data_IF_602322052626
#
_entry.id   IF_602322052626
#
_cell.length_a   1.000
_cell.length_b   1.000
_cell.length_c   1.000
_cell.angle_alpha   90.00
_cell.angle_beta   90.00
_cell.angle_gamma   90.00
#
_symmetry.space_group_name_H-M   'P 1'
#
loop_
_entity.id
_entity.type
_entity.pdbx_description
1 polymer ?
#
# COMPACT_ATOMS: atom_id res chain seq x y z
N UNK A 1 2.11 -38.45 22.12
CA UNK A 1 0.74 -37.43 22.97
C UNK A 1 0.94 -36.23 21.52
N UNK A 2 0.65 -35.87 20.20
CA UNK A 2 0.91 -35.01 19.71
C UNK A 2 -0.32 -33.69 19.54
N UNK A 3 -0.53 -33.14 20.82
CA UNK A 3 -1.69 -31.83 21.22
C UNK A 3 -0.68 -30.33 20.36
N UNK A 4 -0.88 -30.53 19.44
CA UNK A 4 -1.59 -29.70 18.28
C UNK A 4 -1.11 -28.10 18.86
N UNK A 5 0.07 -27.70 18.20
CA UNK A 5 0.61 -25.93 17.97
C UNK A 5 -0.87 -25.29 17.46
N UNK A 6 -1.35 -26.11 16.32
CA UNK A 6 -2.86 -25.61 15.23
C UNK A 6 -3.87 -24.96 15.78
N UNK A 7 -4.60 -25.93 16.87
CA UNK A 7 -5.43 -25.38 17.35
C UNK A 7 -5.70 -24.51 18.48
N UNK A 8 -4.35 -24.27 18.96
CA UNK A 8 -4.54 -23.20 20.20
C UNK A 8 -4.57 -21.98 19.78
N UNK A 9 -4.45 -21.16 18.25
CA UNK A 9 -4.37 -19.58 18.11
C UNK A 9 -6.13 -19.52 17.25
N UNK A 10 -6.67 -20.54 16.89
CA UNK A 10 -7.90 -20.46 16.58
C UNK A 10 -8.81 -20.35 17.42
N UNK A 11 -8.92 -20.94 18.81
CA UNK A 11 -9.64 -21.36 20.19
C UNK A 11 -9.55 -20.21 20.41
N UNK A 12 -8.20 -19.55 20.54
CA UNK A 12 -7.64 -17.91 21.09
C UNK A 12 -8.46 -16.99 20.49
N UNK A 13 -8.44 -17.01 19.16
CA UNK A 13 -9.57 -16.23 18.19
C UNK A 13 -10.65 -16.37 18.22
N UNK A 14 -10.60 -17.29 18.19
CA UNK A 14 -12.67 -17.58 18.51
C UNK A 14 -12.99 -16.90 20.02
N UNK A 15 -12.25 -17.25 21.19
CA UNK A 15 -12.70 -16.85 22.16
C UNK A 15 -12.99 -15.64 22.70
N UNK A 16 -11.88 -14.73 22.02
CA UNK A 16 -11.65 -13.21 22.05
C UNK A 16 -12.19 -12.74 21.21
N UNK A 17 -13.09 -13.47 19.78
CA UNK A 17 -14.24 -12.90 19.04
C UNK A 17 -15.62 -13.27 19.78
N UNK A 18 -15.39 -14.28 20.94
CA UNK A 18 -16.85 -14.50 21.58
C UNK A 18 -17.75 -15.51 20.41
N UNK A 19 -16.99 -16.18 19.85
CA UNK A 19 -17.54 -17.35 19.08
C UNK A 19 -16.99 -18.83 18.88
N UNK A 20 -17.70 -19.67 18.72
CA UNK A 20 -17.55 -20.80 18.77
C UNK A 20 -16.27 -21.09 17.70
N UNK A 21 -15.11 -21.96 18.28
CA UNK A 21 -13.91 -22.32 17.37
C UNK A 21 -14.47 -22.97 16.17
N UNK A 22 -15.44 -24.15 15.81
CA UNK A 22 -16.05 -24.14 15.09
C UNK A 22 -16.91 -23.53 13.69
N UNK A 23 -17.23 -21.99 14.24
CA UNK A 23 -18.04 -20.88 13.34
C UNK A 23 -16.89 -20.66 12.67
N UNK A 24 -15.41 -20.31 13.41
CA UNK A 24 -14.57 -19.47 12.61
C UNK A 24 -13.77 -20.43 11.47
N UNK A 25 -13.53 -21.79 11.54
CA UNK A 25 -13.29 -22.72 11.19
C UNK A 25 -14.17 -22.96 9.83
N UNK A 26 -15.43 -22.74 9.66
CA UNK A 26 -16.50 -22.65 9.06
C UNK A 26 -16.58 -21.68 8.51
N UNK A 27 -16.32 -20.93 8.60
CA UNK A 27 -16.49 -19.43 8.10
C UNK A 27 -15.31 -18.95 7.27
N UNK A 28 -14.25 -19.74 7.81
CA UNK A 28 -12.87 -19.33 6.92
C UNK A 28 -12.19 -20.37 6.60
N UNK A 29 -12.43 -21.56 6.89
CA UNK A 29 -11.79 -23.12 6.22
C UNK A 29 -10.51 -23.27 6.96
N UNK A 30 -9.88 -22.35 6.88
CA UNK A 30 -8.50 -23.20 7.16
C UNK A 30 -8.11 -21.39 7.93
N UNK A 31 -6.57 -22.02 8.42
CA UNK A 31 -5.92 -20.88 9.04
C UNK A 31 -5.34 -19.95 7.80
N UNK A 32 -4.94 -20.65 7.02
CA UNK A 32 -4.82 -19.29 5.73
C UNK A 32 -5.60 -18.88 4.76
N UNK A 33 -6.74 -19.47 4.54
CA UNK A 33 -8.26 -18.93 4.69
C UNK A 33 -8.64 -17.60 5.49
N UNK A 34 -8.34 -17.55 6.67
CA UNK A 34 -8.14 -16.64 7.39
C UNK A 34 -7.21 -15.54 7.51
N UNK A 35 -5.74 -15.48 7.55
CA UNK A 35 -4.87 -15.00 7.13
C UNK A 35 -5.42 -14.21 5.45
N UNK A 36 -5.52 -14.73 4.19
CA UNK A 36 -5.91 -14.18 3.29
C UNK A 36 -7.13 -13.24 3.01
N UNK A 37 -8.49 -13.36 3.75
CA UNK A 37 -9.39 -13.08 4.26
C UNK A 37 -8.83 -11.28 5.04
N UNK A 38 -8.02 -11.92 6.34
CA UNK A 38 -7.36 -10.56 7.01
C UNK A 38 -6.88 -9.61 5.93
N UNK A 39 -6.18 -10.03 5.40
CA UNK A 39 -5.24 -9.49 4.34
C UNK A 39 -6.28 -8.30 3.45
N UNK A 40 -6.48 -9.42 2.85
CA UNK A 40 -8.06 -8.96 1.48
C UNK A 40 -8.50 -7.50 2.31
N UNK A 41 -8.98 -7.27 3.20
CA UNK A 41 -9.66 -6.88 4.59
C UNK A 41 -8.66 -5.46 4.36
N UNK A 42 -7.62 -5.36 4.97
CA UNK A 42 -6.32 -4.67 5.49
C UNK A 42 -6.09 -3.63 4.01
N UNK A 43 -6.02 -4.70 2.36
CA UNK A 43 -6.30 -4.05 1.67
C UNK A 43 -7.22 -2.78 1.21
N UNK A 44 -8.21 -3.53 1.03
CA UNK A 44 -9.52 -2.57 0.34
C UNK A 44 -10.06 -2.00 1.61
N UNK A 45 -9.75 -1.58 2.40
CA UNK A 45 -10.02 -0.75 3.67
C UNK A 45 -8.99 0.54 2.94
N UNK A 46 -7.39 -0.13 3.25
CA UNK A 46 -6.43 1.41 2.80
C UNK A 46 -6.86 1.22 1.63
N UNK A 47 -7.34 0.74 0.16
CA UNK A 47 -7.52 1.32 -1.14
C UNK A 47 -8.78 2.11 -0.78
N UNK A 48 -9.80 1.72 0.11
CA UNK A 48 -10.85 2.61 0.06
C UNK A 48 -10.35 4.37 0.15
N UNK A 49 -9.67 4.29 1.95
CA UNK A 49 -8.96 5.55 2.24
C UNK A 49 -8.23 5.94 1.36
N UNK A 50 -7.37 5.74 0.49
CA UNK A 50 -6.58 6.59 -0.76
C UNK A 50 -7.90 6.74 -1.53
N UNK A 51 -8.55 6.14 -1.86
CA UNK A 51 -9.34 6.88 -3.26
C UNK A 51 -10.34 8.01 -2.64
N UNK A 52 -10.18 7.62 -1.41
CA UNK A 52 -11.55 8.88 -1.43
C UNK A 52 -11.08 9.89 -0.59
N UNK A 53 -9.55 9.80 -0.14
CA UNK A 53 -8.92 10.94 -0.34
C UNK A 53 -8.74 11.79 -1.85
N UNK A 54 -7.87 10.88 -2.48
CA UNK A 54 -7.96 11.43 -4.06
C UNK A 54 -9.03 12.33 -4.99
N UNK A 55 -10.27 11.56 -4.50
CA UNK A 55 -11.08 12.09 -5.02
C UNK A 55 -11.96 13.42 -4.44
N UNK A 56 -11.36 13.99 -2.98
CA UNK A 56 -11.50 15.26 -2.38
C UNK A 56 -11.35 16.69 -2.93
N UNK A 57 -11.50 17.88 -2.85
CA UNK A 57 -11.68 18.63 -3.56
C UNK A 57 -10.52 19.51 -3.32
N UNK A 58 -9.69 18.82 -2.53
CA UNK A 58 -7.98 19.32 -1.74
C UNK A 58 -7.39 19.50 -2.76
N UNK A 59 -6.60 20.84 -2.12
CA UNK A 59 -5.52 21.23 -2.89
C UNK A 59 -4.63 20.05 -3.46
N UNK A 60 -3.86 19.76 -4.53
CA UNK A 60 -2.69 18.66 -4.98
C UNK A 60 -1.55 19.04 -3.97
N UNK A 61 -1.19 19.98 -3.83
CA UNK A 61 0.06 19.80 -2.76
C UNK A 61 -0.36 19.54 -1.56
N UNK A 62 -1.53 19.78 -0.96
CA UNK A 62 -2.43 19.09 0.36
C UNK A 62 -2.62 17.84 -0.23
N UNK A 63 -2.90 17.47 -0.56
CA UNK A 63 -2.98 15.63 -1.17
C UNK A 63 -1.49 15.05 -1.18
N UNK A 64 -1.04 15.33 -1.95
CA UNK A 64 0.75 15.06 -2.18
C UNK A 64 1.02 15.07 -0.27
N UNK A 65 1.01 15.87 0.36
CA UNK A 65 1.37 15.81 2.05
C UNK A 65 0.76 14.46 2.48
N UNK A 66 -0.78 14.39 2.38
CA UNK A 66 -1.51 13.62 3.37
C UNK A 66 -0.61 12.20 2.67
N UNK A 67 -0.60 12.08 1.34
CA UNK A 67 -0.61 10.84 1.13
C UNK A 67 1.14 10.25 1.63
N UNK A 68 1.83 11.18 1.73
CA UNK A 68 3.34 11.12 2.88
C UNK A 68 2.99 10.53 4.23
N UNK A 69 1.99 11.29 4.96
CA UNK A 69 1.60 10.90 6.16
C UNK A 69 1.16 9.68 6.52
N UNK A 70 -0.08 9.20 5.43
CA UNK A 70 -0.37 7.96 5.54
C UNK A 70 0.52 6.78 5.14
N UNK A 71 1.58 7.15 4.48
CA UNK A 71 3.00 6.12 4.67
C UNK A 71 3.19 6.12 5.53
N UNK A 72 3.95 6.82 6.46
CA UNK A 72 4.87 6.85 7.70
C UNK A 72 3.49 6.29 8.65
N UNK A 73 2.46 6.30 9.06
CA UNK A 73 1.33 5.90 9.60
C UNK A 73 1.40 4.50 9.90
N UNK A 74 1.69 3.97 8.17
CA UNK A 74 0.93 2.55 7.82
C UNK A 74 2.21 1.60 8.25
N UNK A 75 3.51 2.51 7.77
CA UNK A 75 4.71 1.94 8.57
C UNK A 75 4.84 1.60 10.31
N UNK A 76 4.77 3.19 10.71
CA UNK A 76 4.81 2.74 12.44
C UNK A 76 3.44 1.92 12.79
N UNK A 77 2.43 2.00 12.72
CA UNK A 77 1.18 0.90 13.07
C UNK A 77 0.77 -0.21 12.86
N UNK A 78 2.03 -0.47 12.00
CA UNK A 78 1.55 -2.25 11.33
C UNK A 78 2.54 -3.23 12.04
N UNK A 79 1.60 -4.28 12.39
CA UNK A 79 2.37 -5.38 13.04
C UNK A 79 3.47 -5.97 12.52
N UNK A 80 5.00 -5.93 12.94
CA UNK A 80 6.15 -6.49 12.04
C UNK A 80 5.63 -7.44 12.32
N UNK A 81 5.00 -8.81 12.46
CA UNK A 81 4.63 -9.87 12.18
C UNK A 81 3.62 -9.77 10.96
N UNK A 82 2.96 -9.48 10.56
CA UNK A 82 2.13 -8.80 9.47
C UNK A 82 3.26 -8.33 8.38
N UNK A 83 3.94 -7.73 8.85
CA UNK A 83 5.15 -7.22 7.61
C UNK A 83 5.70 -8.30 6.73
N UNK A 84 6.36 -9.26 7.94
CA UNK A 84 7.09 -10.13 7.58
C UNK A 84 6.16 -11.02 6.61
N UNK A 85 4.78 -11.69 7.22
CA UNK A 85 4.22 -12.32 6.32
C UNK A 85 4.20 -12.10 4.67
N UNK A 86 3.66 -10.77 4.51
CA UNK A 86 3.96 -9.76 3.83
C UNK A 86 4.84 -9.88 2.91
N UNK A 87 6.12 -10.18 3.47
CA UNK A 87 7.58 -10.60 2.65
C UNK A 87 7.79 -12.02 2.16
N UNK A 88 7.50 -13.00 2.91
CA UNK A 88 8.05 -14.05 2.85
C UNK A 88 6.84 -15.03 2.40
N UNK A 89 5.81 -14.86 2.64
CA UNK A 89 4.77 -16.01 2.29
C UNK A 89 4.29 -15.61 0.37
N UNK A 90 4.36 -16.44 -0.39
CA UNK A 90 4.39 -16.10 -2.06
C UNK A 90 3.12 -16.24 -2.22
N UNK A 91 2.05 -16.55 -1.49
CA UNK A 91 0.52 -16.25 -2.46
C UNK A 91 -0.23 -15.33 -1.73
N UNK A 92 0.69 -14.92 -0.48
CA UNK A 92 -0.01 -13.40 0.12
C UNK A 92 0.72 -12.16 -0.64
N UNK A 93 1.98 -12.36 -1.24
CA UNK A 93 3.04 -11.38 -1.85
C UNK A 93 1.75 -11.47 -3.30
N UNK A 94 1.76 -12.14 -3.98
CA UNK A 94 1.41 -12.41 -5.22
C UNK A 94 -0.58 -12.00 -5.35
N UNK A 95 -1.02 -12.44 -3.86
CA UNK A 95 -2.39 -11.66 -3.51
C UNK A 95 -2.03 -9.80 -3.26
N UNK A 96 -1.15 -9.42 -2.71
CA UNK A 96 -0.79 -8.17 -2.81
C UNK A 96 -0.66 -7.58 -3.92
N UNK A 97 0.19 -8.23 -4.89
CA UNK A 97 0.87 -7.29 -6.20
C UNK A 97 -0.01 -7.37 -7.14
N UNK A 98 -1.33 -8.30 -7.25
CA UNK A 98 -2.39 -8.50 -7.85
C UNK A 98 -3.55 -7.34 -7.40
N UNK A 99 -3.66 -7.54 -6.43
CA UNK A 99 -4.39 -6.38 -6.01
C UNK A 99 -3.98 -4.63 -6.25
N UNK A 100 -3.15 -4.64 -6.15
CA UNK A 100 -2.12 -3.38 -6.45
C UNK A 100 -2.74 -2.97 -8.11
N UNK A 101 -2.08 -3.93 -8.55
CA UNK A 101 -1.84 -4.06 -10.22
C UNK A 101 -3.22 -3.61 -11.20
N UNK A 102 -4.45 -3.90 -10.20
CA UNK A 102 -5.68 -3.61 -10.86
C UNK A 102 -6.20 -2.00 -10.44
N UNK A 103 -5.83 -1.63 -9.15
CA UNK A 103 -6.27 -0.48 -8.84
C UNK A 103 -5.56 0.65 -8.53
N UNK A 104 -3.86 0.53 -8.78
CA UNK A 104 -2.92 1.28 -9.28
C UNK A 104 -2.83 2.50 -10.31
N UNK A 105 -3.47 1.91 -11.54
CA UNK A 105 -4.07 2.59 -12.69
C UNK A 105 -4.93 3.87 -12.37
N UNK A 106 -5.90 3.74 -11.33
CA UNK A 106 -6.93 4.30 -11.25
C UNK A 106 -6.21 6.04 -10.29
N UNK A 107 -5.52 5.47 -9.41
CA UNK A 107 -5.13 6.46 -8.57
C UNK A 107 -3.50 7.47 -8.89
N UNK A 108 -3.21 6.64 -9.88
CA UNK A 108 -2.32 7.36 -11.03
C UNK A 108 -2.94 8.42 -12.16
N UNK A 109 -3.94 7.60 -12.32
CA UNK A 109 -5.06 8.80 -13.29
C UNK A 109 -5.41 9.87 -12.34
N UNK A 110 -6.11 10.08 -11.53
CA UNK A 110 -6.87 11.10 -11.00
C UNK A 110 -5.80 11.92 -10.23
N UNK A 111 -4.30 11.26 -9.47
CA UNK A 111 -2.75 12.20 -9.62
C UNK A 111 -2.37 13.04 -10.89
N UNK A 112 -2.68 12.64 -11.72
CA UNK A 112 -2.39 13.05 -12.99
C UNK A 112 -3.32 14.19 -14.05
N UNK A 113 -4.51 14.06 -13.45
CA UNK A 113 -5.72 14.71 -13.90
C UNK A 113 -5.88 16.14 -12.83
N UNK A 114 -5.42 15.95 -11.14
CA UNK A 114 -6.09 16.81 -10.76
C UNK A 114 -4.28 17.81 -10.53
N UNK A 115 -3.37 16.67 -10.89
CA UNK A 115 -1.79 17.78 -11.08
C UNK A 115 -2.10 18.84 -12.02
N UNK A 116 -2.54 18.01 -13.41
CA UNK A 116 -2.94 19.43 -14.71
C UNK A 116 -3.73 19.93 -14.43
N UNK A 117 -4.64 20.13 -14.10
CA UNK A 117 -6.21 21.20 -13.61
C UNK A 117 -5.82 21.89 -13.09
N UNK A 118 -4.81 21.94 -11.81
CA UNK A 118 -4.30 22.51 -10.70
C UNK A 118 -2.62 23.59 -11.39
N UNK A 119 -2.33 22.70 -12.43
CA UNK A 119 -1.23 23.27 -13.08
C UNK A 119 0.23 23.38 -12.87
N UNK A 120 -0.16 22.10 -11.86
CA UNK A 120 1.57 21.10 -11.02
C UNK A 120 2.03 20.50 -11.77
N UNK A 121 1.31 19.82 -12.93
CA UNK A 121 2.22 18.35 -13.61
C UNK A 121 1.83 19.48 -15.21
N UNK A 122 2.67 20.29 -15.69
CA UNK A 122 2.55 20.76 -16.94
C UNK A 122 2.94 20.01 -17.76
N UNK A 123 3.88 18.70 -17.75
CA UNK A 123 4.08 17.84 -19.15
C UNK A 123 2.85 17.12 -19.52
N UNK A 124 2.59 17.13 -20.68
CA UNK A 124 1.81 15.60 -20.99
C UNK A 124 2.51 14.65 -20.96
N UNK A 125 2.35 14.11 -19.81
CA UNK A 125 2.58 12.32 -19.30
C UNK A 125 1.75 11.63 -20.13
N UNK A 126 2.20 10.91 -20.35
CA UNK A 126 1.16 9.80 -20.72
C UNK A 126 0.82 8.93 -19.70
N UNK A 127 -0.22 8.13 -19.26
CA UNK A 127 -0.60 7.67 -17.90
C UNK A 127 0.73 6.26 -17.60
N UNK A 128 1.07 6.12 -19.03
CA UNK A 128 1.85 4.66 -18.66
C UNK A 128 3.22 4.99 -18.34
N UNK A 129 3.91 6.44 -18.97
CA UNK A 129 5.37 6.90 -18.46
C UNK A 129 4.97 7.31 -17.41
N UNK A 130 4.01 7.70 -16.82
CA UNK A 130 4.33 8.19 -15.07
C UNK A 130 3.96 6.90 -14.06
N UNK A 131 3.06 5.85 -14.83
CA UNK A 131 3.04 4.37 -13.89
C UNK A 131 4.26 3.71 -14.19
N UNK A 132 5.44 4.22 -15.02
CA UNK A 132 6.64 3.44 -15.12
C UNK A 132 7.79 3.91 -13.91
N UNK A 133 7.37 5.47 -14.06
CA UNK A 133 8.13 6.23 -13.19
C UNK A 133 7.77 6.19 -11.59
N UNK A 134 6.46 6.09 -11.63
CA UNK A 134 6.14 6.39 -10.17
C UNK A 134 6.61 4.49 -9.35
N UNK A 135 6.35 3.56 -9.91
CA UNK A 135 6.91 2.27 -9.69
C UNK A 135 8.38 2.08 -9.53
N UNK A 136 9.21 2.87 -9.94
CA UNK A 136 10.48 2.94 -10.12
C UNK A 136 10.81 3.19 -8.55
N UNK A 137 9.78 3.88 -7.94
CA UNK A 137 9.80 4.41 -6.39
C UNK A 137 9.24 3.35 -5.84
N UNK A 138 8.30 2.83 -5.87
CA UNK A 138 7.76 1.79 -5.25
C UNK A 138 8.38 0.48 -4.88
N UNK A 139 9.60 0.26 -5.93
CA UNK A 139 10.68 -1.03 -6.03
C UNK A 139 11.54 -0.28 -5.03
N UNK A 140 11.93 1.23 -4.77
CA UNK A 140 12.94 1.29 -4.14
C UNK A 140 12.04 1.19 -2.86
N UNK A 141 11.25 1.72 -2.25
CA UNK A 141 10.48 1.43 -1.03
C UNK A 141 10.01 -0.11 -1.18
N UNK A 142 10.02 -0.94 -1.82
CA UNK A 142 10.59 -2.60 -1.31
C UNK A 142 11.56 -3.07 -1.05
N UNK A 143 12.73 -2.48 -1.34
CA UNK A 143 13.51 -2.77 -0.85
C UNK A 143 14.40 -3.05 0.74
N UNK A 144 14.48 -4.28 1.02
CA UNK A 144 14.31 -4.27 2.48
C UNK A 144 15.14 -3.61 3.12
N UNK A 145 16.15 -3.49 2.46
CA UNK A 145 17.62 -2.51 3.38
C UNK A 145 17.19 -0.94 3.47
N UNK A 146 16.49 -0.41 2.73
CA UNK A 146 15.76 0.94 2.86
C UNK A 146 14.86 1.13 3.77
N UNK A 147 13.93 0.00 4.10
CA UNK A 147 12.74 0.06 5.15
C UNK A 147 13.60 -0.66 6.45
N UNK A 148 14.69 -1.07 6.79
CA UNK A 148 15.44 -1.82 7.80
C UNK A 148 16.28 -1.08 8.42
N UNK A 149 16.78 -0.40 7.27
CA UNK A 149 18.12 0.79 7.73
C UNK A 149 17.28 2.23 8.82
N UNK A 150 15.70 2.26 8.72
CA UNK A 150 14.92 3.60 9.44
C UNK A 150 15.27 4.80 9.06
N UNK A 151 16.13 5.05 7.80
CA UNK A 151 15.83 5.98 7.55
C UNK A 151 14.94 6.89 6.50
N UNK A 152 14.59 7.46 7.24
CA UNK A 152 12.95 8.17 7.08
C UNK A 152 13.09 9.85 6.41
N UNK A 153 14.68 9.97 7.05
CA UNK A 153 15.07 11.49 5.72
C UNK A 153 15.38 11.18 4.12
N UNK A 154 16.37 10.23 4.28
CA UNK A 154 16.65 9.35 2.69
C UNK A 154 15.44 9.12 2.22
N UNK A 155 14.17 8.86 2.36
CA UNK A 155 12.93 8.01 2.20
C UNK A 155 12.09 9.62 1.93
N UNK A 156 12.31 10.63 2.51
CA UNK A 156 11.90 11.71 2.18
C UNK A 156 12.41 12.46 0.99
N UNK A 157 13.91 12.48 1.14
CA UNK A 157 14.54 13.15 -0.13
C UNK A 157 14.21 12.28 -1.01
N UNK A 158 14.26 11.46 -1.36
CA UNK A 158 13.53 10.68 -3.19
C UNK A 158 12.43 10.72 -3.41
N UNK A 159 11.64 11.39 -2.80
CA UNK A 159 10.07 11.24 -2.75
C UNK A 159 10.04 12.91 -2.67
N UNK A 160 10.24 13.90 -2.70
CA UNK A 160 11.43 14.89 -3.11
C UNK A 160 11.52 15.19 -4.39
N UNK A 161 12.15 14.29 -4.43
CA UNK A 161 13.19 14.20 -6.05
C UNK A 161 11.90 13.75 -7.03
N UNK A 162 10.95 12.88 -6.92
CA UNK A 162 10.39 12.20 -7.39
C UNK A 162 9.56 12.60 -7.90
N UNK A 163 8.85 14.29 -6.80
CA UNK A 163 7.56 14.90 -7.49
C UNK A 163 8.45 16.18 -8.24
N UNK A 164 9.76 16.47 -7.53
CA UNK A 164 10.25 17.55 -8.55
C UNK A 164 10.28 17.27 -10.25
N UNK A 165 10.75 15.58 -10.50
CA UNK A 165 10.54 15.18 -11.55
C UNK A 165 9.46 14.98 -12.45
N UNK A 166 7.91 15.03 -12.03
CA UNK A 166 6.79 15.03 -12.00
C UNK A 166 6.26 16.58 -12.44
N UNK A 167 6.71 17.48 -11.42
CA UNK A 167 6.21 18.88 -11.66
C UNK A 167 7.37 19.79 -12.40
N UNK A 168 8.28 19.34 -12.74
CA UNK A 168 9.73 19.91 -13.92
C UNK A 168 9.38 19.92 -14.89
N UNK A 169 9.73 21.42 -15.52
CA UNK A 169 9.77 21.71 -16.97
C UNK A 169 10.77 20.40 -18.02
N UNK A 170 10.36 20.19 -19.15
CA UNK A 170 11.07 19.80 -19.64
C UNK A 170 12.07 20.59 -20.67
N UNK A 171 13.29 19.96 -20.10
CA UNK A 171 14.76 20.80 -21.09
C UNK A 171 14.08 20.53 -22.42
N UNK A 172 14.12 22.25 -22.84
CA UNK A 172 13.61 22.00 -24.45
C UNK A 172 15.04 21.53 -25.13
N UNK A 173 15.01 20.44 -26.08
CA UNK A 173 16.09 20.38 -27.45
C UNK A 173 15.61 21.36 -28.11
N UNK A 174 16.61 22.56 -28.30
CA UNK A 174 16.67 23.48 -29.63
C UNK A 174 16.58 22.17 -30.99
#
# INVERSE_FOLDING_TARGET
MRICFRQSRFNEIAKRAGVASASIYNYFGSKEGLIKETVLNILESSWKERKELWETDLPFPELLKRTLTMKDNFIDQTNPELLNIFGTDTEIKKLIDNFHKTRYPHIVGLFLEKGRKEGYIQRELSLEAAMLYLKMYQNLAKEHEILKSGNKDLLKEVFDLMIYGLIGKPIKSE
#
